data_IF_783898619857
#
_entry.id   IF_783898619857
#
_cell.length_a   1.000
_cell.length_b   1.000
_cell.length_c   1.000
_cell.angle_alpha   90.00
_cell.angle_beta   90.00
_cell.angle_gamma   90.00
#
_symmetry.space_group_name_H-M   'P 1'
#
loop_
_entity.id
_entity.type
_entity.pdbx_description
1 polymer ?
#
# COMPACT_ATOMS: atom_id res chain seq x y z
N UNK A 1 10.21 -1.67 16.11
CA UNK A 1 11.50 -2.45 15.44
C UNK A 1 10.24 -3.09 15.08
N UNK A 2 10.66 -3.06 13.37
CA UNK A 2 9.80 -4.29 12.51
C UNK A 2 10.23 -6.14 12.48
N UNK A 3 9.45 -6.80 13.60
CA UNK A 3 10.26 -8.07 13.53
C UNK A 3 10.22 -8.77 12.72
N UNK A 4 11.38 -9.04 12.17
CA UNK A 4 11.51 -9.71 11.03
C UNK A 4 11.48 -11.24 11.28
N UNK A 5 10.98 -12.03 12.26
CA UNK A 5 10.17 -13.16 12.43
C UNK A 5 8.49 -13.09 12.34
N UNK A 6 7.75 -12.16 12.22
CA UNK A 6 6.33 -11.87 11.86
C UNK A 6 6.27 -11.50 9.80
N UNK A 7 5.96 -12.31 9.53
CA UNK A 7 5.96 -11.99 8.24
C UNK A 7 4.51 -12.19 7.89
N UNK A 8 3.60 -10.81 8.21
CA UNK A 8 2.28 -10.45 8.26
C UNK A 8 2.25 -10.71 6.42
N UNK A 9 2.43 -11.54 5.96
CA UNK A 9 2.06 -11.66 4.51
C UNK A 9 0.32 -12.05 4.26
N UNK A 10 -0.43 -11.30 5.30
CA UNK A 10 -1.56 -11.52 5.00
C UNK A 10 -1.64 -9.80 5.54
N UNK A 11 -2.75 -9.49 4.95
CA UNK A 11 -3.77 -8.23 5.41
C UNK A 11 -4.98 -8.55 5.47
N UNK A 12 -5.69 -7.82 6.59
CA UNK A 12 -7.02 -8.14 6.78
C UNK A 12 -7.81 -6.87 6.82
N UNK A 13 -8.62 -6.90 5.21
CA UNK A 13 -9.52 -5.80 4.97
C UNK A 13 -10.98 -5.68 5.29
N UNK A 14 -11.27 -5.44 6.10
CA UNK A 14 -13.44 -5.55 6.28
C UNK A 14 -13.51 -7.15 6.28
N UNK A 15 -12.59 -7.45 7.45
CA UNK A 15 -12.64 -9.40 7.67
C UNK A 15 -11.72 -9.88 6.08
N UNK A 16 -12.04 -9.83 5.46
CA UNK A 16 -11.56 -9.87 4.24
C UNK A 16 -10.04 -10.31 4.28
N UNK A 17 -8.94 -11.16 4.38
CA UNK A 17 -7.99 -11.71 4.04
C UNK A 17 -7.55 -12.17 2.74
N UNK A 18 -5.81 -11.15 2.75
CA UNK A 18 -5.74 -11.18 1.50
C UNK A 18 -4.19 -11.65 1.59
N UNK A 19 -3.67 -11.69 0.67
CA UNK A 19 -2.56 -13.12 0.78
C UNK A 19 -1.20 -12.02 -0.11
N UNK A 20 0.07 -11.38 0.43
CA UNK A 20 0.89 -11.17 -0.13
C UNK A 20 1.82 -12.10 -0.60
N UNK A 21 2.02 -11.95 -2.27
CA UNK A 21 3.31 -12.65 -3.05
C UNK A 21 4.41 -12.97 -2.35
N UNK A 22 5.06 -14.11 -2.53
CA UNK A 22 6.69 -14.21 -2.36
C UNK A 22 7.53 -12.69 -2.28
N UNK A 23 8.23 -12.73 -1.28
CA UNK A 23 9.33 -11.90 -1.71
C UNK A 23 9.90 -11.99 -2.83
N UNK A 24 10.52 -11.04 -3.30
CA UNK A 24 11.57 -11.33 -4.67
C UNK A 24 11.26 -12.44 -5.90
N UNK A 25 9.64 -12.75 -5.76
CA UNK A 25 9.36 -12.97 -7.34
C UNK A 25 8.41 -11.60 -8.28
N UNK A 26 8.91 -12.61 -9.54
CA UNK A 26 8.36 -11.59 -10.76
C UNK A 26 7.14 -10.79 -10.40
N UNK A 27 7.08 -10.00 -10.49
CA UNK A 27 5.96 -8.56 -10.23
C UNK A 27 5.59 -8.92 -8.73
N UNK A 28 5.82 -9.37 -7.59
CA UNK A 28 5.73 -9.64 -6.44
C UNK A 28 6.08 -8.88 -5.54
N UNK A 29 6.23 -8.98 -4.11
CA UNK A 29 6.55 -8.48 -2.88
C UNK A 29 8.26 -8.46 -2.97
N UNK A 30 8.50 -6.73 -2.90
CA UNK A 30 10.47 -7.22 -2.76
C UNK A 30 11.11 -7.33 -1.85
N UNK A 31 12.37 -8.00 -2.23
CA UNK A 31 12.85 -8.35 -1.22
C UNK A 31 13.35 -7.53 0.33
N UNK A 32 13.38 -6.69 0.04
CA UNK A 32 13.76 -5.72 1.40
C UNK A 32 12.52 -5.52 2.04
N UNK A 33 10.87 -5.94 1.58
CA UNK A 33 9.65 -5.44 2.09
C UNK A 33 9.15 -3.99 2.34
N UNK A 34 9.58 -3.03 1.60
CA UNK A 34 9.06 -1.81 1.64
C UNK A 34 8.10 -1.61 0.03
N UNK A 35 7.75 -2.80 -0.29
CA UNK A 35 7.04 -3.39 -1.51
C UNK A 35 6.10 -4.41 -1.03
N UNK A 36 4.99 -4.57 -0.69
CA UNK A 36 3.97 -5.68 -0.99
C UNK A 36 2.59 -6.07 -1.88
N UNK A 37 2.68 -6.91 -2.46
CA UNK A 37 1.86 -7.18 -3.36
C UNK A 37 0.84 -8.16 -3.04
N UNK A 38 -0.41 -7.94 -3.15
CA UNK A 38 -1.16 -9.01 -2.00
C UNK A 38 -2.56 -9.32 -3.54
N UNK A 39 -2.57 -10.57 -3.49
CA UNK A 39 -3.61 -11.24 -4.46
C UNK A 39 -5.19 -10.52 -3.73
N UNK A 40 -5.67 -9.82 -4.60
CA UNK A 40 -6.84 -8.74 -3.78
C UNK A 40 -7.97 -9.01 -4.93
N UNK A 41 -8.43 -9.98 -5.51
CA UNK A 41 -9.29 -10.48 -6.41
C UNK A 41 -10.49 -10.69 -5.52
N UNK A 42 -10.75 -11.06 -4.41
CA UNK A 42 -11.20 -10.81 -3.44
C UNK A 42 -12.15 -9.51 -3.00
N UNK A 43 -11.37 -8.63 -2.76
CA UNK A 43 -11.51 -7.10 -2.84
C UNK A 43 -12.26 -6.41 -3.54
N UNK A 44 -13.37 -5.96 -3.74
CA UNK A 44 -13.88 -4.62 -4.73
C UNK A 44 -12.93 -3.64 -4.81
N UNK A 45 -12.57 -2.68 -5.67
CA UNK A 45 -12.26 -1.29 -5.45
C UNK A 45 -12.80 -0.73 -4.23
N UNK A 46 -14.10 -0.38 -4.32
CA UNK A 46 -14.24 0.45 -3.08
C UNK A 46 -14.06 -0.09 -1.27
N UNK A 47 -13.48 -1.28 -1.81
CA UNK A 47 -12.80 -1.66 -0.13
C UNK A 47 -11.48 -1.13 -0.20
N UNK A 48 -10.54 -1.24 -1.56
CA UNK A 48 -9.42 -1.05 -1.07
C UNK A 48 -9.18 0.56 -1.14
N UNK A 49 -10.37 1.23 -1.98
CA UNK A 49 -10.35 3.28 -1.91
C UNK A 49 -10.57 3.19 0.36
N UNK A 50 -11.50 2.63 0.45
CA UNK A 50 -11.89 2.93 1.73
C UNK A 50 -10.61 2.54 2.82
N UNK A 51 -10.24 1.31 2.22
CA UNK A 51 -8.77 1.10 3.36
C UNK A 51 -7.44 2.30 3.28
N UNK A 52 -7.51 2.47 1.93
CA UNK A 52 -6.82 3.70 1.98
C UNK A 52 -7.28 4.84 2.96
N UNK A 53 -8.08 5.44 2.71
CA UNK A 53 -8.83 6.01 3.31
C UNK A 53 -8.68 6.15 5.65
N UNK A 54 -9.34 4.97 5.38
CA UNK A 54 -8.49 4.70 7.15
C UNK A 54 -7.27 5.24 6.92
N UNK A 55 -6.01 4.41 6.37
CA UNK A 55 -5.07 4.87 6.43
C UNK A 55 -4.43 6.38 6.89
N UNK A 56 -5.61 7.36 6.65
CA UNK A 56 -5.31 8.62 6.93
C UNK A 56 -5.48 9.01 8.02
N UNK A 57 -6.24 8.14 8.99
CA UNK A 57 -6.25 8.27 10.35
C UNK A 57 -8.02 9.17 10.22
N UNK A 58 -8.25 9.77 9.38
CA UNK A 58 -9.70 10.73 8.67
C UNK A 58 -9.30 11.80 8.16
N UNK A 59 -8.21 12.08 7.71
CA UNK A 59 -7.80 13.05 6.98
C UNK A 59 -8.13 12.69 5.78
N UNK A 60 -9.26 13.55 4.88
CA UNK A 60 -9.78 13.10 3.31
C UNK A 60 -8.96 12.99 2.81
N UNK A 61 -8.66 11.64 1.82
CA UNK A 61 -7.88 11.37 0.24
C UNK A 61 -8.80 12.49 -0.66
N UNK A 62 -7.81 13.51 -1.16
CA UNK A 62 -7.86 14.26 -1.84
C UNK A 62 -7.87 13.91 -3.40
N UNK A 63 -8.79 14.19 -4.62
CA UNK A 63 -8.73 13.79 -5.38
C UNK A 63 -7.65 15.00 -6.43
N UNK A 64 -6.01 14.59 -6.64
CA UNK A 64 -5.64 15.00 -7.72
C UNK A 64 -5.46 14.98 -8.86
N UNK A 65 -6.20 13.99 -9.32
CA UNK A 65 -6.69 13.79 -11.03
C UNK A 65 -7.13 12.56 -11.01
N UNK A 66 -7.90 11.68 -12.08
CA UNK A 66 -8.76 10.90 -12.51
C UNK A 66 -7.19 9.61 -12.42
N UNK A 67 -8.22 8.85 -11.25
CA UNK A 67 -7.46 7.64 -10.71
C UNK A 67 -6.10 7.85 -9.50
N UNK A 68 -5.92 9.28 -9.03
CA UNK A 68 -5.00 9.91 -8.02
C UNK A 68 -5.42 10.39 -7.16
N UNK A 69 -5.25 9.90 -5.87
CA UNK A 69 -5.78 10.60 -4.71
C UNK A 69 -4.76 10.95 -3.46
N UNK A 70 -4.69 11.75 -3.15
CA UNK A 70 -3.55 11.68 -1.87
C UNK A 70 -4.18 12.79 -0.33
N UNK A 71 -3.63 12.45 0.67
CA UNK A 71 -4.04 12.81 1.77
C UNK A 71 -2.40 13.35 2.78
N UNK A 72 -2.05 14.26 3.00
CA UNK A 72 -0.76 14.93 3.48
C UNK A 72 -1.29 15.03 5.46
N UNK A 73 -0.96 14.36 6.16
CA UNK A 73 -1.23 14.05 7.78
C UNK A 73 -0.31 15.29 8.43
N UNK A 74 -0.58 15.20 9.12
CA UNK A 74 -0.08 16.73 10.46
C UNK A 74 1.31 16.01 10.87
N UNK A 75 2.07 15.14 10.67
CA UNK A 75 3.33 14.57 11.20
C UNK A 75 4.01 14.57 10.05
N UNK A 76 3.68 15.23 8.42
CA UNK A 76 4.22 15.25 6.82
C UNK A 76 3.72 13.80 6.38
N UNK A 77 3.24 12.81 7.23
CA UNK A 77 2.95 11.40 5.61
C UNK A 77 1.86 11.63 5.10
N UNK A 78 2.52 11.42 3.93
CA UNK A 78 1.62 11.44 2.65
C UNK A 78 1.12 9.98 2.26
N UNK A 79 0.07 10.21 2.12
CA UNK A 79 -0.56 8.45 1.72
C UNK A 79 -1.17 9.11 0.37
N UNK A 80 -0.80 8.52 -0.83
CA UNK A 80 -1.62 8.49 -1.85
C UNK A 80 -2.05 6.98 -2.50
N UNK A 81 -3.07 7.19 -3.47
CA UNK A 81 -3.64 5.69 -3.42
C UNK A 81 -3.93 6.47 -5.21
N UNK A 82 -3.46 5.36 -6.04
CA UNK A 82 -3.26 5.60 -7.69
C UNK A 82 -4.16 4.28 -8.11
N UNK A 83 -4.33 3.83 -9.48
CA UNK A 83 -5.44 3.36 -10.22
C UNK A 83 -3.63 2.97 -11.42
N UNK A 84 -2.58 4.26 -10.98
CA UNK A 84 -1.51 3.78 -12.18
C UNK A 84 -0.43 4.02 -11.70
N UNK A 85 0.33 3.12 -12.35
CA UNK A 85 1.47 2.18 -11.87
C UNK A 85 2.40 2.10 -13.00
N UNK A 86 3.78 2.93 -12.70
CA UNK A 86 5.31 2.58 -13.58
C UNK A 86 5.57 1.02 -13.56
N UNK A 87 4.47 0.48 -12.36
CA UNK A 87 5.47 -1.60 -12.29
C UNK A 87 3.98 -1.99 -12.56
N UNK A 88 2.68 -1.24 -13.19
CA UNK A 88 1.63 -1.74 -13.58
C UNK A 88 1.90 -3.60 -14.48
N UNK A 89 2.61 -2.98 -15.39
CA UNK A 89 2.82 -4.30 -16.77
C UNK A 89 3.31 -5.68 -15.93
N UNK A 90 4.39 -5.04 -14.49
CA UNK A 90 4.60 -6.63 -14.01
C UNK A 90 3.85 -6.98 -12.81
N UNK A 91 3.60 -5.95 -11.80
CA UNK A 91 2.92 -6.14 -10.92
C UNK A 91 1.38 -6.67 -11.18
N UNK A 92 0.36 -6.31 -12.18
CA UNK A 92 -0.91 -6.38 -12.12
C UNK A 92 -1.96 -5.50 -11.12
N UNK A 93 -1.30 -4.72 -10.92
CA UNK A 93 -2.07 -3.94 -9.75
C UNK A 93 -2.98 -2.75 -9.96
N UNK A 94 -4.46 -3.63 -9.83
CA UNK A 94 -5.13 -2.54 -10.28
C UNK A 94 -5.48 -1.10 -9.31
N UNK A 95 -4.65 -1.35 -8.08
CA UNK A 95 -4.70 -0.34 -7.00
C UNK A 95 -3.36 0.03 -6.43
N UNK A 96 -2.59 0.60 -6.28
CA UNK A 96 -1.28 0.91 -5.56
C UNK A 96 -1.77 2.33 -4.09
N UNK A 97 -1.70 1.64 -2.88
CA UNK A 97 -1.43 2.77 -2.11
C UNK A 97 0.24 3.05 -1.48
N UNK A 98 0.51 4.47 -1.50
CA UNK A 98 1.95 5.03 -1.55
C UNK A 98 2.12 5.49 -0.22
N UNK A 99 2.47 5.09 0.83
CA UNK A 99 2.85 5.56 2.27
C UNK A 99 4.66 6.37 2.60
N UNK A 100 4.29 7.69 2.33
CA UNK A 100 5.40 8.31 2.22
C UNK A 100 6.25 9.60 3.55
N UNK A 101 7.39 9.44 3.87
CA UNK A 101 8.05 9.84 4.93
C UNK A 101 6.95 10.47 6.42
N UNK A 102 6.70 9.38 6.52
CA UNK A 102 5.89 8.51 7.83
C UNK A 102 7.52 8.98 8.80
N UNK A 103 7.48 9.59 9.80
CA UNK A 103 8.61 8.99 11.04
C UNK A 103 8.85 8.10 11.37
N UNK A 104 8.41 7.03 11.64
CA UNK A 104 8.65 5.76 11.72
C UNK A 104 9.59 4.93 11.10
N UNK A 105 9.13 5.43 9.67
CA UNK A 105 9.47 4.67 8.26
C UNK A 105 10.89 5.12 8.17
N UNK A 106 11.16 7.02 8.25
CA UNK A 106 12.18 7.24 8.35
C UNK A 106 12.98 6.98 8.99
N UNK A 107 12.96 6.81 10.76
CA UNK A 107 13.81 6.28 11.44
C UNK A 107 14.53 4.81 11.00
N UNK A 108 13.61 3.85 10.39
CA UNK A 108 13.57 2.54 10.31
C UNK A 108 14.25 2.42 8.48
N UNK A 109 15.38 4.08 8.03
CA UNK A 109 15.77 4.20 6.63
C UNK A 109 14.84 4.37 5.32
N UNK A 110 13.26 4.09 5.70
CA UNK A 110 12.88 3.56 4.59
C UNK A 110 11.95 4.85 3.90
N UNK A 111 12.37 5.87 3.35
CA UNK A 111 11.26 6.89 2.36
C UNK A 111 9.76 6.68 2.42
N UNK A 112 9.86 4.96 2.17
CA UNK A 112 8.50 5.12 1.06
C UNK A 112 8.11 3.46 1.64
N UNK A 113 6.94 3.22 1.79
CA UNK A 113 6.14 2.09 1.96
C UNK A 113 4.98 1.92 0.30
N UNK A 114 5.06 0.72 -0.31
CA UNK A 114 3.73 0.58 -1.22
C UNK A 114 3.06 -0.98 -1.23
N UNK A 115 2.10 -0.49 -1.13
CA UNK A 115 1.31 -1.41 -0.87
C UNK A 115 0.64 -1.80 -2.00
N UNK A 116 0.24 -2.82 -2.93
CA UNK A 116 -0.15 -2.83 -4.03
C UNK A 116 -1.17 -4.06 -4.21
N UNK A 117 -2.03 -3.88 -4.92
CA UNK A 117 -3.56 -4.62 -4.88
C UNK A 117 -3.12 -5.16 -6.74
N UNK A 118 -3.28 -6.69 -6.76
CA UNK A 118 -3.75 -7.27 -7.43
C UNK A 118 -4.78 -7.91 -7.86
#
# INVERSE_FOLDING_TARGET
>A
MLDKKNPRNELVIFGIKVKATPRGSVGGSNKSGTTKVFDSRALTDAQIKDYAQQLTGGVPLEKVKDGVYAAKLSDGTIVNLRSVSKSNDVTQARWTIDIRNNPSFMEAGNKKVELKFR
#
